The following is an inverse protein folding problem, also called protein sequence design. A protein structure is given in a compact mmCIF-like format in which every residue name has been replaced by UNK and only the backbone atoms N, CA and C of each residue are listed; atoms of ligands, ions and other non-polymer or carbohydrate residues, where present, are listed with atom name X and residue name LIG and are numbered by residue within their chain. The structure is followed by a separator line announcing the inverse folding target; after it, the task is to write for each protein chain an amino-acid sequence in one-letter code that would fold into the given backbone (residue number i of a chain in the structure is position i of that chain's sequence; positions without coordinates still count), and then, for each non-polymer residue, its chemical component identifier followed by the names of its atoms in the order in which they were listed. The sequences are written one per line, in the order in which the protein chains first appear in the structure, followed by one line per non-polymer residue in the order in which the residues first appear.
data_IF_987862140201
#
_entry.id   IF_987862140201
#
_cell.length_a   1.000
_cell.length_b   1.000
_cell.length_c   1.000
_cell.angle_alpha   90.00
_cell.angle_beta   90.00
_cell.angle_gamma   90.00
#
_symmetry.space_group_name_H-M   'P 1'
#
loop_
_entity.id
_entity.type
_entity.pdbx_description
1 polymer ?
#
# COMPACT_ATOMS: atom_id res chain seq x y z
N UNK A 1 -27.62 -17.79 4.85
CA UNK A 1 -26.62 -17.21 6.17
C UNK A 1 -25.82 -16.51 4.98
N UNK A 2 -26.34 -14.84 5.42
CA UNK A 2 -26.02 -14.04 4.76
C UNK A 2 -24.42 -13.61 5.53
N UNK A 3 -23.43 -13.74 4.41
CA UNK A 3 -22.36 -13.23 4.77
C UNK A 3 -21.64 -11.88 3.79
N UNK A 4 -20.80 -11.33 4.32
CA UNK A 4 -20.58 -10.20 3.68
C UNK A 4 -18.88 -9.83 3.91
N UNK A 5 -18.34 -9.67 2.85
CA UNK A 5 -16.72 -9.50 3.12
C UNK A 5 -16.63 -7.87 2.92
N UNK A 6 -16.42 -6.98 4.21
CA UNK A 6 -16.74 -5.95 4.07
C UNK A 6 -16.12 -5.27 5.55
N UNK A 7 -14.88 -5.88 6.12
CA UNK A 7 -14.35 -5.91 7.37
C UNK A 7 -12.66 -6.17 6.86
N UNK A 8 -11.84 -5.06 7.23
CA UNK A 8 -10.62 -5.25 7.11
C UNK A 8 -10.10 -6.05 8.81
N UNK A 9 -8.81 -5.84 8.91
CA UNK A 9 -8.59 -6.61 10.32
C UNK A 9 -9.04 -5.87 11.09
N UNK A 10 -9.37 -6.53 12.44
CA UNK A 10 -10.17 -5.96 13.75
C UNK A 10 -11.56 -5.84 13.53
N UNK A 11 -12.16 -6.09 12.48
CA UNK A 11 -13.64 -5.63 12.08
C UNK A 11 -13.75 -4.42 11.51
N UNK A 12 -12.82 -3.63 11.44
CA UNK A 12 -12.99 -2.18 11.03
C UNK A 12 -13.39 -2.59 9.37
N UNK A 13 -14.08 -1.10 9.19
CA UNK A 13 -14.46 -0.79 7.65
C UNK A 13 -13.56 0.12 6.69
N UNK A 14 -13.01 1.22 7.57
CA UNK A 14 -12.16 1.93 6.81
C UNK A 14 -10.42 1.72 6.91
N UNK A 15 -9.81 1.38 5.87
CA UNK A 15 -7.87 1.80 6.27
C UNK A 15 -7.13 3.09 5.45
N UNK A 16 -6.25 3.14 6.04
CA UNK A 16 -5.15 4.28 5.41
C UNK A 16 -4.08 3.35 5.07
N UNK A 17 -3.75 3.96 3.60
CA UNK A 17 -2.41 3.57 3.35
C UNK A 17 -1.78 4.83 3.06
N UNK A 18 -0.61 4.71 2.95
CA UNK A 18 0.50 6.11 2.44
C UNK A 18 1.77 5.72 1.55
N UNK A 19 1.99 5.83 0.27
CA UNK A 19 2.95 5.68 -0.50
C UNK A 19 4.13 6.79 -0.84
N UNK A 20 5.37 6.42 -0.69
CA UNK A 20 6.63 7.83 -0.87
C UNK A 20 7.17 6.83 -2.13
N UNK A 21 7.75 7.51 -2.82
CA UNK A 21 9.05 7.64 -3.96
C UNK A 21 10.33 8.40 -4.02
N UNK A 22 10.94 7.41 -4.80
CA UNK A 22 12.35 8.15 -5.22
C UNK A 22 13.35 8.12 -4.18
N UNK A 23 12.91 7.73 -2.29
CA UNK A 23 14.37 7.54 -1.64
C UNK A 23 14.86 8.67 -1.40
N UNK A 24 14.36 10.01 -1.14
CA UNK A 24 15.32 11.31 -0.87
C UNK A 24 15.43 11.28 0.52
N UNK A 25 16.25 12.31 0.76
CA UNK A 25 17.18 12.39 2.05
C UNK A 25 16.05 12.75 3.07
N UNK A 26 14.60 13.51 2.30
CA UNK A 26 13.44 13.72 3.01
C UNK A 26 12.71 13.01 4.03
N UNK A 27 12.87 11.32 3.20
CA UNK A 27 12.20 10.29 3.70
C UNK A 27 12.52 9.90 5.34
N UNK A 28 13.89 10.14 5.84
CA UNK A 28 14.16 10.54 7.51
C UNK A 28 12.99 11.57 7.90
N UNK A 29 12.51 12.49 7.50
CA UNK A 29 11.82 13.72 8.52
C UNK A 29 10.41 12.46 8.36
N UNK A 30 9.92 12.24 7.05
CA UNK A 30 8.62 11.85 6.56
C UNK A 30 8.57 10.65 8.12
N UNK A 31 9.12 9.80 7.78
CA UNK A 31 9.11 8.13 8.39
C UNK A 31 9.27 8.72 9.93
N UNK A 32 10.04 9.72 10.44
CA UNK A 32 9.68 10.08 11.92
C UNK A 32 8.92 10.51 11.92
N UNK A 33 8.00 11.13 11.55
CA UNK A 33 6.08 12.27 11.50
C UNK A 33 5.63 10.92 11.56
N UNK A 34 5.48 9.79 10.29
CA UNK A 34 4.41 8.80 10.38
C UNK A 34 4.42 7.68 11.84
N UNK A 35 5.92 7.79 12.09
CA UNK A 35 6.22 7.37 13.49
C UNK A 35 5.27 7.56 14.40
N UNK A 36 5.76 8.68 14.99
CA UNK A 36 5.06 9.82 16.06
C UNK A 36 3.43 9.54 16.00
N UNK A 37 2.62 9.36 14.81
CA UNK A 37 1.63 9.36 14.70
C UNK A 37 1.22 8.17 14.82
N UNK A 38 1.90 6.83 14.23
CA UNK A 38 1.58 5.42 14.01
C UNK A 38 0.73 5.21 13.01
N UNK A 39 1.41 5.83 12.18
CA UNK A 39 1.00 5.58 10.82
C UNK A 39 2.06 4.88 10.00
N UNK A 40 1.28 4.09 8.96
CA UNK A 40 2.68 3.38 8.05
C UNK A 40 2.12 3.71 6.56
N UNK A 41 3.07 3.40 5.70
CA UNK A 41 3.36 3.91 4.78
C UNK A 41 4.42 2.56 3.71
N UNK A 42 4.50 2.71 2.30
CA UNK A 42 5.17 2.12 1.40
C UNK A 42 6.24 3.11 0.93
N UNK A 43 7.72 2.60 0.77
CA UNK A 43 8.00 3.17 -0.02
C UNK A 43 8.86 2.78 -1.05
N UNK A 44 8.87 3.15 -2.48
CA UNK A 44 8.54 2.68 -3.63
C UNK A 44 10.40 3.30 -3.67
N UNK A 45 11.44 2.84 -3.43
CA UNK A 45 12.76 3.22 -3.64
C UNK A 45 13.62 3.17 -5.28
N UNK A 46 14.89 3.91 -5.74
CA UNK A 46 15.16 3.64 -6.77
C UNK A 46 16.59 3.23 -6.42
N UNK A 47 17.27 1.53 -6.50
CA UNK A 47 18.27 1.17 -5.88
C UNK A 47 19.70 1.62 -6.44
N UNK A 48 19.28 2.37 -7.93
CA UNK A 48 20.28 2.89 -8.42
C UNK A 48 20.94 4.17 -8.23
N UNK A 49 19.57 5.02 -6.96
CA UNK A 49 19.92 6.35 -6.52
C UNK A 49 20.53 6.36 -5.23
N UNK A 50 20.52 5.37 -4.52
CA UNK A 50 21.24 5.57 -3.05
C UNK A 50 22.39 5.73 -3.24
N UNK A 51 22.90 6.99 -1.86
CA UNK A 51 24.03 7.40 -1.91
C UNK A 51 24.81 8.48 -3.17
N UNK A 52 23.43 8.80 -4.09
CA UNK A 52 23.78 10.20 -4.20
C UNK A 52 23.11 11.35 -3.55
N UNK A 53 23.83 12.96 -4.30
CA UNK A 53 23.47 14.02 -3.58
C UNK A 53 21.88 13.96 -4.00
N UNK A 54 21.32 14.27 -2.11
CA UNK A 54 19.91 14.60 -1.98
C UNK A 54 18.69 12.99 -1.66
N UNK A 55 19.72 11.81 -1.58
CA UNK A 55 19.18 10.56 -1.50
C UNK A 55 19.51 9.72 -0.28
N UNK A 56 19.05 8.83 0.12
CA UNK A 56 19.79 8.26 1.40
C UNK A 56 20.43 7.70 0.99
N UNK A 57 21.29 7.06 2.00
CA UNK A 57 22.18 6.05 1.57
C UNK A 57 21.26 3.86 1.65
N UNK A 58 22.29 3.71 0.73
CA UNK A 58 21.73 1.58 0.90
C UNK A 58 21.54 0.97 2.73
N UNK A 59 22.93 1.88 3.06
CA UNK A 59 22.96 1.58 4.58
C UNK A 59 21.90 1.70 5.65
N UNK A 60 21.06 2.61 5.77
CA UNK A 60 19.98 3.07 6.05
C UNK A 60 18.76 2.60 5.54
N UNK A 61 18.34 2.16 4.93
CA UNK A 61 17.36 1.51 4.17
C UNK A 61 16.83 0.73 5.44
N UNK A 62 17.10 -0.35 5.84
CA UNK A 62 16.73 -1.19 6.66
C UNK A 62 16.24 -0.63 8.08
N UNK A 63 16.80 0.18 8.52
CA UNK A 63 16.68 0.99 9.76
C UNK A 63 15.76 1.75 9.69
N UNK A 64 15.86 3.00 9.02
CA UNK A 64 14.90 3.83 8.10
C UNK A 64 13.69 3.34 8.38
N UNK A 65 13.31 2.36 7.45
CA UNK A 65 11.81 1.74 6.98
C UNK A 65 11.49 0.74 8.07
N UNK A 66 11.92 0.72 9.13
CA UNK A 66 11.18 -0.12 10.30
C UNK A 66 10.37 -0.05 10.40
N UNK A 67 9.21 -0.82 10.24
CA UNK A 67 7.94 -0.62 10.15
C UNK A 67 6.87 -0.22 8.79
N UNK A 68 7.22 -0.14 8.42
CA UNK A 68 7.13 0.51 6.92
C UNK A 68 7.64 -0.59 5.81
N UNK A 69 6.96 -0.44 4.47
CA UNK A 69 7.10 -1.21 3.47
C UNK A 69 8.32 -0.58 2.27
N UNK A 70 9.23 -1.26 2.31
CA UNK A 70 10.16 -1.19 1.02
C UNK A 70 9.52 -1.53 -0.52
N UNK A 71 9.44 -1.04 -1.50
CA UNK A 71 9.00 -1.39 -2.74
C UNK A 71 9.64 -0.76 -3.96
N UNK A 72 9.42 -1.07 -4.49
CA UNK A 72 10.26 -1.45 -5.91
C UNK A 72 9.90 0.20 -6.50
N UNK A 73 10.97 0.94 -7.20
CA UNK A 73 10.77 1.86 -8.43
C UNK A 73 11.93 2.18 -9.43
N UNK A 74 11.80 0.70 -10.04
CA UNK A 74 13.17 0.67 -10.88
C UNK A 74 14.60 1.11 -10.37
N UNK A 75 15.76 0.33 -10.88
CA UNK A 75 16.79 0.67 -10.43
C UNK A 75 17.11 2.53 -11.28
N UNK A 76 17.26 2.79 -12.28
CA UNK A 76 17.48 4.14 -12.93
C UNK A 76 16.43 5.28 -13.26
N UNK A 77 14.81 4.74 -12.99
CA UNK A 77 13.95 5.68 -13.43
C UNK A 77 13.58 5.71 -14.18
N UNK A 78 13.45 5.19 -15.33
CA UNK A 78 13.52 5.13 -17.04
C UNK A 78 11.88 4.92 -17.21
N UNK A 79 11.59 5.75 -18.46
CA UNK A 79 10.14 5.50 -18.71
C UNK A 79 9.63 4.35 -18.83
N UNK A 80 9.24 3.01 -18.60
CA UNK A 80 9.21 1.83 -19.00
C UNK A 80 8.41 1.44 -20.32
N UNK A 81 7.23 2.42 -20.81
CA UNK A 81 6.64 2.16 -21.81
C UNK A 81 7.74 2.37 -23.05
N UNK A 82 8.77 3.15 -22.93
CA UNK A 82 9.91 3.45 -23.85
C UNK A 82 10.64 2.26 -24.14
N UNK A 83 10.84 1.71 -22.93
CA UNK A 83 11.97 0.16 -22.67
C UNK A 83 11.11 -0.67 -23.12
N UNK A 84 12.55 -1.39 -23.90
CA UNK A 84 12.22 -2.43 -24.52
C UNK A 84 11.92 -4.18 -23.34
N UNK A 85 11.88 -5.05 -23.88
CA UNK A 85 11.40 -6.21 -22.72
C UNK A 85 12.47 -6.26 -22.31
N UNK A 86 13.32 -6.72 -22.34
CA UNK A 86 14.42 -7.13 -21.28
C UNK A 86 15.35 -6.06 -20.79
N UNK A 87 14.69 -4.46 -21.32
CA UNK A 87 15.35 -3.67 -20.15
C UNK A 87 14.46 -3.71 -19.11
N UNK A 88 12.97 -3.54 -19.45
CA UNK A 88 12.06 -3.48 -18.49
C UNK A 88 11.98 -4.22 -17.58
N UNK A 89 12.45 -5.52 -17.69
CA UNK A 89 12.60 -6.70 -17.28
C UNK A 89 13.80 -6.79 -15.88
N UNK A 90 15.28 -6.31 -16.84
CA UNK A 90 16.32 -6.24 -16.02
C UNK A 90 15.94 -5.38 -14.66
N UNK A 91 15.54 -3.76 -15.29
CA UNK A 91 14.93 -2.72 -14.37
C UNK A 91 14.47 -2.92 -12.87
N UNK A 92 13.58 -3.72 -13.31
CA UNK A 92 12.79 -4.41 -12.06
C UNK A 92 13.08 -5.24 -11.41
N UNK A 93 14.09 -6.34 -11.94
CA UNK A 93 14.71 -7.15 -10.86
C UNK A 93 15.74 -7.29 -10.63
N UNK A 94 16.96 -5.92 -11.29
CA UNK A 94 17.52 -5.74 -10.20
C UNK A 94 17.35 -5.12 -9.54
N UNK A 95 16.42 -3.90 -9.69
CA UNK A 95 15.92 -3.20 -8.28
C UNK A 95 15.44 -3.72 -7.27
N UNK A 96 14.52 -4.97 -7.12
CA UNK A 96 14.01 -5.72 -6.61
C UNK A 96 15.17 -6.78 -5.17
N UNK A 97 16.24 -7.33 -6.43
CA UNK A 97 16.82 -8.02 -5.77
C UNK A 97 18.02 -7.14 -4.77
N UNK A 98 18.03 -6.09 -5.28
CA UNK A 98 19.11 -4.74 -4.51
C UNK A 98 18.33 -4.75 -3.25
N UNK A 99 17.18 -4.23 -3.52
CA UNK A 99 16.47 -3.98 -2.38
C UNK A 99 15.69 -4.97 -1.27
N UNK A 100 15.40 -6.21 -1.97
CA UNK A 100 15.72 -7.44 -0.78
C UNK A 100 17.00 -7.95 -0.03
N UNK A 101 18.12 -7.52 -0.46
CA UNK A 101 19.20 -7.66 0.15
C UNK A 101 19.32 -6.85 1.27
N UNK A 102 18.91 -5.58 1.27
CA UNK A 102 18.58 -4.80 2.02
C UNK A 102 17.84 -5.27 3.32
N UNK A 103 16.48 -5.62 3.01
CA UNK A 103 15.46 -5.32 3.78
C UNK A 103 15.19 -6.81 4.66
N UNK A 104 15.48 -7.99 3.54
CA UNK A 104 15.36 -9.36 4.20
C UNK A 104 14.33 -10.07 4.01
N UNK A 105 13.19 -9.37 3.12
CA UNK A 105 11.66 -10.25 3.08
C UNK A 105 11.63 -9.77 1.20
N UNK A 106 10.53 -10.62 0.61
CA UNK A 106 10.63 -10.56 -0.67
C UNK A 106 9.85 -8.66 -1.43
N UNK A 107 10.38 -8.52 -1.73
CA UNK A 107 10.04 -7.09 -2.69
C UNK A 107 8.85 -7.41 -3.98
N UNK A 108 7.81 -7.02 -3.39
CA UNK A 108 6.50 -7.31 -4.03
C UNK A 108 5.64 -6.08 -4.79
N UNK A 109 6.37 -4.79 -4.25
CA UNK A 109 5.05 -4.22 -5.11
C UNK A 109 5.92 -2.73 -5.90
N UNK A 110 5.50 -2.04 -6.54
CA UNK A 110 6.41 -1.16 -7.12
C UNK A 110 5.34 0.19 -7.11
N UNK A 111 6.26 1.73 -7.77
CA UNK A 111 5.11 2.17 -7.97
C UNK A 111 5.66 2.43 -10.11
N UNK A 112 5.32 3.10 -10.84
CA UNK A 112 5.40 3.53 -12.07
C UNK A 112 6.22 4.81 -11.70
N UNK A 113 7.28 4.83 -12.32
CA UNK A 113 8.58 5.83 -12.86
C UNK A 113 7.48 6.96 -13.76
N UNK A 114 7.39 7.65 -13.80
CA UNK A 114 6.49 9.10 -13.85
C UNK A 114 5.20 8.69 -14.39
N UNK A 115 4.69 7.54 -13.76
CA UNK A 115 3.31 6.92 -14.29
C UNK A 115 3.20 6.18 -15.56
N UNK A 116 3.96 5.96 -16.10
CA UNK A 116 4.25 5.70 -17.76
C UNK A 116 4.25 3.78 -17.06
N UNK A 117 3.03 3.40 -18.17
CA UNK A 117 3.00 2.06 -18.48
C UNK A 117 2.17 1.75 -19.33
N UNK A 118 2.62 0.25 -20.09
CA UNK A 118 1.32 -0.22 -20.85
C UNK A 118 0.98 -1.64 -20.84
N UNK A 119 0.19 -2.16 -21.81
CA UNK A 119 -0.05 -3.84 -21.45
C UNK A 119 1.35 -4.24 -21.75
N UNK A 120 2.51 -3.90 -22.54
CA UNK A 120 3.88 -4.95 -22.45
C UNK A 120 4.06 -4.81 -20.87
N UNK A 121 4.44 -3.86 -20.51
CA UNK A 121 4.82 -3.15 -19.10
C UNK A 121 4.38 -3.99 -17.84
N UNK A 122 2.49 -4.37 -18.21
CA UNK A 122 1.86 -4.87 -17.20
C UNK A 122 2.25 -6.11 -17.06
N UNK A 123 2.04 -6.94 -18.53
CA UNK A 123 2.10 -8.25 -18.69
C UNK A 123 3.85 -8.51 -18.37
N UNK A 124 4.96 -8.10 -18.06
CA UNK A 124 6.22 -8.33 -17.02
C UNK A 124 5.48 -8.71 -15.80
N UNK A 125 5.06 -7.91 -15.23
CA UNK A 125 4.69 -7.35 -13.67
C UNK A 125 4.68 -8.92 -12.71
N UNK A 126 3.77 -9.47 -13.10
CA UNK A 126 3.85 -11.02 -12.38
C UNK A 126 4.51 -12.02 -12.67
N UNK A 127 5.35 -12.01 -13.86
CA UNK A 127 6.17 -13.29 -13.89
C UNK A 127 7.66 -13.06 -12.84
N UNK A 128 7.35 -11.31 -12.61
CA UNK A 128 8.32 -10.61 -11.99
C UNK A 128 8.49 -10.62 -10.32
N UNK A 129 6.84 -11.13 -10.11
CA UNK A 129 6.44 -11.20 -8.76
C UNK A 129 5.82 -10.16 -7.97
N UNK A 130 5.85 -8.51 -9.34
CA UNK A 130 5.19 -8.12 -8.29
C UNK A 130 3.57 -8.16 -8.63
N UNK A 131 3.28 -7.64 -7.42
CA UNK A 131 1.71 -8.13 -7.14
C UNK A 131 0.59 -6.86 -7.08
N UNK A 132 1.11 -5.80 -7.12
CA UNK A 132 0.68 -4.55 -7.29
C UNK A 132 1.66 -3.44 -7.72
N UNK A 133 1.12 -2.38 -8.31
CA UNK A 133 2.07 -0.88 -8.96
C UNK A 133 1.24 0.23 -8.95
N UNK A 134 1.60 1.15 -7.99
CA UNK A 134 0.82 2.59 -7.99
C UNK A 134 0.87 3.15 -9.35
N UNK A 135 -0.13 3.85 -9.84
CA UNK A 135 -0.04 5.00 -11.32
C UNK A 135 -0.33 6.30 -10.46
N UNK A 136 -0.11 7.00 -10.66
CA UNK A 136 -0.09 8.82 -10.84
C UNK A 136 -1.37 9.83 -10.80
N UNK A 137 -2.67 8.59 -11.42
CA UNK A 137 -4.07 8.97 -11.64
C UNK A 137 -4.63 8.99 -10.40
N UNK A 138 -4.88 10.00 -9.92
CA UNK A 138 -6.06 9.81 -8.65
C UNK A 138 -7.43 9.99 -8.99
N UNK A 139 -8.11 8.88 -8.21
CA UNK A 139 -9.74 8.65 -8.95
C UNK A 139 -10.67 9.43 -7.47
N UNK A 140 -10.21 10.27 -6.05
CA UNK A 140 -10.85 11.33 -5.30
C UNK A 140 -11.79 10.07 -4.36
N UNK A 141 -11.57 8.90 -4.42
CA UNK A 141 -12.85 7.93 -3.97
C UNK A 141 -12.05 7.15 -2.93
N UNK A 142 -13.21 6.61 -2.11
CA UNK A 142 -12.58 5.72 -1.18
C UNK A 142 -12.79 4.08 -1.45
N UNK A 143 -12.90 3.64 -2.46
CA UNK A 143 -12.88 2.14 -2.99
C UNK A 143 -11.56 1.51 -2.98
N UNK A 144 -11.82 0.23 -3.15
CA UNK A 144 -10.78 -0.99 -3.36
C UNK A 144 -10.34 -0.78 -4.71
N UNK A 145 -9.25 -1.18 -5.10
CA UNK A 145 -9.10 -1.23 -6.65
C UNK A 145 -9.77 -2.18 -7.76
N UNK A 146 -10.03 -2.05 -8.42
CA UNK A 146 -9.96 -3.35 -9.65
C UNK A 146 -9.04 -4.36 -9.98
N UNK A 147 -7.75 -3.52 -10.08
CA UNK A 147 -7.17 -4.53 -10.57
C UNK A 147 -5.49 -3.31 -9.79
N UNK A 148 -5.42 -4.55 -8.98
CA UNK A 148 -3.95 -3.89 -8.36
C UNK A 148 -2.65 -3.64 -9.07
N UNK A 149 -2.03 -4.28 -10.38
CA UNK A 149 -1.45 -3.48 -11.18
C UNK A 149 -1.53 -1.81 -11.87
N UNK A 150 -2.82 -1.55 -11.55
CA UNK A 150 -3.14 -0.09 -11.96
C UNK A 150 -3.99 0.57 -11.10
N UNK A 151 -3.03 0.57 -9.61
CA UNK A 151 -3.76 0.55 -8.50
C UNK A 151 -3.79 2.77 -8.63
N UNK A 152 -4.60 3.10 -8.67
CA UNK A 152 -4.90 4.37 -8.62
C UNK A 152 -5.03 5.01 -7.36
N UNK A 153 -4.19 6.00 -6.80
CA UNK A 153 -4.61 6.03 -5.30
C UNK A 153 -6.17 7.20 -5.11
N UNK A 154 -5.97 7.47 -4.08
CA UNK A 154 -7.29 8.51 -3.70
C UNK A 154 -6.76 9.97 -3.99
N UNK A 155 -5.66 9.97 -3.87
CA UNK A 155 -5.58 11.77 -4.30
C UNK A 155 -3.60 11.55 -3.86
N UNK A 156 -3.16 12.87 -4.31
CA UNK A 156 -1.67 13.20 -3.95
C UNK A 156 -1.50 13.55 -2.57
N UNK A 157 -0.47 13.79 -1.60
CA UNK A 157 -0.72 14.75 -0.48
C UNK A 157 -1.12 15.72 -0.28
N UNK A 158 -1.45 16.28 -1.26
CA UNK A 158 -1.74 17.89 -1.19
C UNK A 158 -2.93 18.23 -1.61
N UNK A 159 -3.44 16.90 -1.29
CA UNK A 159 -5.10 16.86 -1.02
C UNK A 159 -5.11 15.90 0.30
N UNK A 160 -4.40 16.02 0.85
CA UNK A 160 -4.63 14.67 1.82
C UNK A 160 -5.35 15.27 3.02
N UNK A 161 -5.49 16.62 3.33
CA UNK A 161 -6.57 17.19 4.90
C UNK A 161 -7.66 17.19 4.28
N UNK A 162 -8.25 17.96 3.06
CA UNK A 162 -9.46 17.65 2.68
C UNK A 162 -10.00 16.14 2.44
N UNK A 163 -9.04 15.30 2.13
CA UNK A 163 -9.31 14.22 2.19
C UNK A 163 -9.60 13.10 3.09
N UNK A 164 -8.34 13.38 3.97
CA UNK A 164 -8.62 12.90 5.37
C UNK A 164 -10.30 13.14 6.18
N UNK A 165 -10.59 14.84 5.93
CA UNK A 165 -12.06 14.95 6.26
C UNK A 165 -12.79 14.37 5.75
N UNK A 166 -12.97 14.14 4.60
CA UNK A 166 -14.33 13.33 3.72
C UNK A 166 -13.73 11.97 4.18
N UNK A 167 -13.28 11.11 4.23
CA UNK A 167 -12.71 10.16 4.57
C UNK A 167 -13.09 9.88 6.11
N UNK A 168 -13.20 10.55 7.19
CA UNK A 168 -13.81 10.56 8.49
C UNK A 168 -15.14 10.53 8.56
N UNK A 169 -15.16 11.99 7.80
CA UNK A 169 -17.14 11.92 7.65
C UNK A 169 -17.77 10.79 6.80
N UNK A 170 -17.23 10.11 6.43
CA UNK A 170 -17.58 8.76 5.42
C UNK A 170 -18.59 7.91 5.79
N UNK A 171 -20.15 8.24 6.14
CA UNK A 171 -21.17 7.13 6.30
C UNK A 171 -21.52 6.42 5.28
N UNK A 172 -21.13 4.80 5.57
CA UNK A 172 -21.47 4.05 4.31
C UNK A 172 -22.91 3.74 4.83
N UNK A 173 -23.93 4.10 3.48
CA UNK A 173 -25.16 3.05 3.71
C UNK A 173 -25.32 1.81 3.57
N UNK A 174 -24.57 1.68 2.94
CA UNK A 174 -24.37 -0.06 3.23
C UNK A 174 -22.82 -0.24 3.08
N UNK A 175 -22.70 -1.10 4.07
CA UNK A 175 -21.18 -1.54 4.91
C UNK A 175 -20.00 -2.30 3.43
N UNK A 176 -19.26 -1.59 3.28
CA UNK A 176 -18.19 -2.01 2.53
C UNK A 176 -16.84 -1.58 2.76
N UNK A 177 -15.35 -2.08 2.58
CA UNK A 177 -14.16 -1.94 3.08
C UNK A 177 -14.00 -0.16 2.20
N UNK A 178 -13.20 0.52 3.07
CA UNK A 178 -13.26 2.01 2.20
C UNK A 178 -11.43 2.21 2.47
N UNK A 179 -11.25 2.80 1.75
CA UNK A 179 -9.84 2.76 1.95
C UNK A 179 -9.42 4.28 1.34
N UNK A 180 -8.36 4.81 2.20
CA UNK A 180 -7.82 5.88 1.81
C UNK A 180 -6.08 5.63 1.11
N UNK A 181 -6.32 6.37 -0.26
CA UNK A 181 -4.55 5.99 -0.37
C UNK A 181 -4.08 7.23 -0.91
N UNK A 182 -3.52 7.93 -0.26
CA UNK A 182 -2.50 8.74 -0.27
C UNK A 182 -1.16 8.57 -1.05
N UNK A 183 -0.54 9.41 -1.88
CA UNK A 183 0.46 9.22 -2.29
C UNK A 183 1.59 10.34 -2.50
N UNK A 184 2.35 10.22 -2.76
CA UNK A 184 3.58 12.02 -3.02
C UNK A 184 5.30 11.63 -2.81
N UNK A 185 5.86 12.79 -3.11
CA UNK A 185 7.13 12.85 -2.68
C UNK A 185 7.67 13.70 -1.61
N UNK A 186 8.41 12.74 -0.47
CA UNK A 186 8.79 13.66 0.39
C UNK A 186 9.48 15.12 0.50
N UNK A 187 10.44 15.16 -0.77
CA UNK A 187 10.69 16.28 -1.14
C UNK A 187 10.23 17.50 -1.56
N UNK A 188 8.69 16.73 -1.94
CA UNK A 188 7.64 17.95 -2.42
C UNK A 188 7.31 18.88 -0.71
N UNK A 189 7.40 18.51 0.30
CA UNK A 189 7.07 18.99 1.57
C UNK A 189 7.83 19.89 1.81
N UNK A 190 9.36 20.14 1.91
CA UNK A 190 10.57 20.54 1.85
C UNK A 190 10.44 22.26 0.88
N UNK A 191 10.17 21.72 -0.38
CA UNK A 191 9.93 22.29 -1.69
C UNK A 191 8.70 23.72 -1.59
N UNK A 192 7.62 23.26 -1.27
CA UNK A 192 6.54 23.78 -0.82
C UNK A 192 7.04 24.58 0.42
N UNK A 193 7.94 24.05 1.40
CA UNK A 193 7.70 24.67 2.78
C UNK A 193 6.25 24.03 3.64
N UNK A 194 5.74 23.03 3.39
CA UNK A 194 4.64 22.81 4.35
C UNK A 194 4.59 21.33 5.13
N UNK A 195 5.74 21.23 5.76
CA UNK A 195 5.42 19.73 6.42
C UNK A 195 4.37 19.60 7.33
N UNK A 196 4.13 21.06 7.67
CA UNK A 196 2.87 21.15 8.60
C UNK A 196 1.42 20.69 8.45
N UNK A 197 1.26 19.73 6.66
CA UNK A 197 0.39 19.54 6.41
C UNK A 197 -0.07 17.65 6.91
N UNK A 198 1.73 16.53 6.80
CA UNK A 198 1.99 15.50 7.20
C UNK A 198 1.35 15.74 8.81
N UNK A 199 1.88 16.54 9.45
CA UNK A 199 1.50 16.34 10.92
C UNK A 199 0.41 16.53 11.09
N UNK A 200 -0.83 17.87 10.60
CA UNK A 200 -1.66 17.69 10.59
C UNK A 200 -2.75 16.50 10.11
N UNK A 201 -2.39 15.70 8.94
CA UNK A 201 -2.95 14.23 8.99
C UNK A 201 -2.41 13.30 9.85
N UNK A 202 -1.52 13.28 10.21
CA UNK A 202 -0.91 12.28 11.35
C UNK A 202 -1.92 12.52 12.60
N UNK A 203 -1.97 13.75 13.23
CA UNK A 203 -2.90 14.39 14.06
C UNK A 203 -4.39 13.21 14.15
N UNK A 204 -4.80 13.97 13.14
CA UNK A 204 -6.07 13.38 12.55
C UNK A 204 -6.53 12.11 12.84
N UNK A 205 -5.51 11.32 12.87
CA UNK A 205 -5.97 9.73 12.64
C UNK A 205 -5.25 8.68 13.75
N UNK A 206 -4.39 9.81 14.76
CA UNK A 206 -3.71 9.36 15.84
C UNK A 206 -4.67 8.51 17.01
N UNK A 207 -3.95 7.43 17.44
CA UNK A 207 -5.04 6.97 18.51
C UNK A 207 -6.44 6.50 18.10
N UNK A 208 -6.47 6.15 16.52
CA UNK A 208 -7.96 5.73 16.16
C UNK A 208 -7.99 4.62 16.37
N UNK A 209 -8.63 3.60 16.91
CA UNK A 209 -8.74 2.24 16.44
C UNK A 209 -10.01 1.75 15.79
N UNK A 210 -10.61 2.53 15.12
CA UNK A 210 -11.70 2.46 14.19
C UNK A 210 -11.35 1.97 12.77
N UNK A 211 -9.97 2.33 12.65
CA UNK A 211 -9.34 2.85 11.10
C UNK A 211 -8.25 1.80 11.34
N UNK A 212 -8.05 1.05 9.88
CA UNK A 212 -6.62 0.05 9.96
C UNK A 212 -5.39 0.79 9.30
N UNK A 213 -4.56 0.74 9.70
CA UNK A 213 -3.17 1.53 8.98
C UNK A 213 -2.29 0.52 8.79
N UNK A 214 -2.00 0.60 6.97
CA UNK A 214 -1.22 -0.49 6.52
C UNK A 214 -0.65 -0.28 5.58
N UNK A 215 0.60 -0.80 5.10
CA UNK A 215 1.53 -0.42 4.26
C UNK A 215 0.09 -1.13 2.63
N UNK A 216 1.07 -1.35 1.78
CA UNK A 216 0.26 -1.11 0.37
C UNK A 216 0.55 -2.91 0.05
N UNK A 217 1.47 -3.32 0.73
CA UNK A 217 1.76 -4.78 0.99
C UNK A 217 0.71 -5.89 1.77
N UNK A 218 0.92 -5.20 2.94
CA UNK A 218 -0.47 -5.26 4.03
C UNK A 218 -1.72 -5.38 2.89
N UNK A 219 -2.62 -4.44 2.66
CA UNK A 219 -3.47 -4.14 2.06
C UNK A 219 -3.49 -5.53 0.94
N UNK A 220 -2.93 -5.24 0.23
CA UNK A 220 -2.73 -6.57 -1.15
C UNK A 220 -3.04 -7.96 -0.04
N UNK A 221 -1.83 -8.31 0.47
CA UNK A 221 -2.06 -9.69 1.70
C UNK A 221 -3.15 -9.82 1.80
N UNK A 222 -4.04 -8.84 2.37
CA UNK A 222 -5.11 -9.51 3.56
C UNK A 222 -6.26 -9.32 2.67
N UNK A 223 -6.60 -8.79 0.74
CA UNK A 223 -7.10 -9.12 -0.15
C UNK A 223 -6.79 -10.36 -0.94
N UNK A 224 -5.95 -10.99 -0.92
CA UNK A 224 -5.47 -12.15 -1.12
C UNK A 224 -6.48 -13.47 -0.05
N UNK A 225 -6.15 -12.65 0.90
CA UNK A 225 -6.50 -13.84 2.14
C UNK A 225 -8.13 -13.96 2.32
N UNK A 226 -8.70 -12.66 1.91
CA UNK A 226 -10.70 -12.48 1.60
C UNK A 226 -10.82 -13.63 0.39
N UNK A 227 -10.41 -13.19 -0.55
CA UNK A 227 -10.25 -13.94 -2.10
C UNK A 227 -10.25 -15.72 -1.70
N UNK A 228 -8.73 -15.47 -0.94
CA UNK A 228 -8.70 -16.75 -0.57
C UNK A 228 -9.90 -18.65 0.31
N UNK A 229 -10.88 -17.49 0.78
CA UNK A 229 -11.52 -18.11 1.54
C UNK A 229 -12.28 -19.28 1.03
N UNK A 230 -12.83 -19.91 1.80
CA UNK A 230 -13.41 -21.40 1.02
C UNK A 230 -14.55 -21.87 1.61
N UNK A 231 -15.84 -21.71 1.00
CA UNK A 231 -17.04 -21.65 1.79
C UNK A 231 -17.70 -23.18 1.25
N UNK A 232 -18.38 -23.43 2.68
CA UNK A 232 -19.64 -24.69 2.17
C UNK A 232 -20.70 -23.96 1.58
N UNK A 233 -21.62 -24.91 0.58
CA UNK A 233 -22.17 -24.51 -0.13
C UNK A 233 -23.74 -23.79 0.46
N UNK A 234 -24.11 -24.06 1.97
CA UNK A 234 -24.77 -23.56 2.75
C UNK A 234 -24.31 -22.48 3.92
N UNK A 235 -23.05 -21.86 3.05
CA UNK A 235 -22.10 -20.78 3.88
C UNK A 235 -21.81 -21.30 5.56
N UNK A 236 -22.07 -21.84 6.13
CA UNK A 236 -22.42 -22.06 7.33
C UNK A 236 -20.51 -22.63 7.76
N UNK A 237 -19.74 -22.87 7.14
CA UNK A 237 -17.98 -23.45 7.03
C UNK A 237 -17.46 -22.56 6.70
N UNK A 238 -16.41 -21.68 7.10
CA UNK A 238 -15.86 -20.93 6.27
C UNK A 238 -14.44 -21.11 6.64
N UNK A 239 -13.42 -21.49 5.27
CA UNK A 239 -11.87 -22.27 5.75
C UNK A 239 -11.20 -20.91 5.40
N UNK A 240 -10.14 -20.58 6.13
CA UNK A 240 -9.28 -19.74 5.83
C UNK A 240 -7.62 -20.80 5.41
N UNK A 241 -7.93 -21.18 4.58
CA UNK A 241 -5.98 -21.41 4.19
C UNK A 241 -5.01 -20.62 4.36
N UNK A 242 -5.29 -19.47 4.05
CA UNK A 242 -3.92 -18.36 4.47
C UNK A 242 -2.90 -18.36 6.00
N UNK A 243 -2.48 -17.75 5.86
CA UNK A 243 -1.37 -17.23 6.83
C UNK A 243 -1.67 -15.78 7.55
N UNK A 244 -3.11 -15.13 7.20
CA UNK A 244 -3.58 -14.02 7.79
C UNK A 244 -5.06 -14.28 8.27
N UNK A 245 -5.25 -13.94 9.19
CA UNK A 245 -6.88 -13.85 9.61
C UNK A 245 -7.73 -13.44 8.73
N UNK A 246 -8.77 -13.67 8.85
CA UNK A 246 -9.74 -12.83 7.93
C UNK A 246 -10.96 -12.40 8.50
N UNK A 247 -11.58 -11.24 8.79
CA UNK A 247 -12.59 -10.87 9.48
C UNK A 247 -13.61 -10.53 8.19
N UNK A 248 -15.12 -11.01 8.68
CA UNK A 248 -16.36 -10.53 7.68
C UNK A 248 -17.05 -10.35 8.87
N UNK A 249 -18.74 -9.94 8.01
CA UNK A 249 -19.89 -10.05 9.08
C UNK A 249 -20.77 -11.21 8.03
N UNK A 250 -21.26 -12.10 9.57
CA UNK A 250 -22.09 -13.12 8.95
C UNK A 250 -22.89 -12.34 10.06
N UNK A 251 -24.52 -12.79 9.26
CA UNK A 251 -25.81 -12.01 10.07
C UNK A 251 -25.52 -10.80 10.08
N UNK A 252 -24.79 -9.80 9.98
CA UNK A 252 -24.73 -8.69 10.58
C UNK A 252 -23.67 -8.50 11.73
N UNK A 253 -23.19 -10.04 12.13
CA UNK A 253 -22.14 -10.13 13.56
C UNK A 253 -20.13 -10.04 12.81
N UNK A 254 -19.75 -9.45 13.43
CA UNK A 254 -18.33 -8.98 13.19
C UNK A 254 -17.83 -10.73 13.41
N UNK A 255 -17.42 -11.47 12.52
CA UNK A 255 -16.56 -12.88 12.35
C UNK A 255 -15.47 -12.70 12.59
N UNK A 256 -14.05 -13.32 12.87
CA UNK A 256 -12.48 -13.65 12.56
C UNK A 256 -12.84 -15.41 12.20
N UNK A 257 -12.55 -15.38 10.78
CA UNK A 257 -12.02 -16.68 10.64
C UNK A 257 -9.78 -16.85 10.97
N UNK A 258 -9.83 -17.14 11.58
CA UNK A 258 -8.11 -17.03 11.96
C UNK A 258 -7.58 -18.08 10.57
N UNK A 259 -6.15 -17.24 10.80
CA UNK A 259 -5.16 -17.96 9.73
C UNK A 259 -5.27 -19.35 10.05
N UNK A 260 -5.13 -20.53 8.99
CA UNK A 260 -5.35 -21.79 8.47
C UNK A 260 -6.42 -22.37 9.30
N UNK A 261 -7.68 -22.05 10.00
CA UNK A 261 -8.52 -22.37 10.45
C UNK A 261 -9.99 -22.88 9.46
N UNK A 262 -10.85 -23.50 9.99
CA UNK A 262 -12.14 -24.03 9.43
C UNK A 262 -13.04 -23.27 10.71
N UNK A 263 -13.60 -22.29 10.57
CA UNK A 263 -14.72 -21.61 11.27
C UNK A 263 -16.31 -21.81 11.01
N UNK A 264 -17.37 -22.64 12.21
CA UNK A 264 -18.15 -23.32 11.86
C UNK A 264 -19.16 -21.59 11.90
N UNK A 265 -19.85 -21.31 11.37
CA UNK A 265 -20.97 -20.03 12.10
C UNK A 265 -22.38 -20.40 12.41
#
# INVERSE_FOLDING_TARGET
MRIRLDRFPQGVTKAVTLSYDDGKAHDRRLVHILNEHGLKASFHLNSGFFGKEGYISASEVKSLFHGHEVSAHTVDHPFLEQSPSDQIVRELSMDREALETLVGYPVRGMSYPFGSYSERVLSHLPGLGIEYARTTASHGGFHMPSDFLQWHPTCHHKQMLEQADAFLALQQRFSRMALLYVWGHSYEFEDDNNWEIMEQFGAKFKGRDDIWFATNAEIVAYMKAVESLRFSANCKIIHNPSAVSVWLSAEGETVEVPAGQIVQL
#
